data_IF_921080145291
#
_entry.id   IF_921080145291
#
_cell.length_a   1.000
_cell.length_b   1.000
_cell.length_c   1.000
_cell.angle_alpha   90.00
_cell.angle_beta   90.00
_cell.angle_gamma   90.00
#
_symmetry.space_group_name_H-M   'P 1'
#
loop_
_entity.id
_entity.type
_entity.pdbx_description
1 polymer ?
#
# COMPACT_ATOMS: atom_id res chain seq x y z
N UNK A 1 6.39 31.64 18.57
CA UNK A 1 5.75 30.53 18.44
C UNK A 1 4.32 30.84 17.58
N UNK A 2 4.16 30.59 16.14
CA UNK A 2 2.71 31.25 15.47
C UNK A 2 1.77 30.43 16.14
N UNK A 3 0.68 30.74 16.46
CA UNK A 3 -0.21 30.34 16.65
C UNK A 3 -1.02 29.56 15.34
N UNK A 4 -0.83 28.08 15.40
CA UNK A 4 -1.70 27.46 13.59
C UNK A 4 -3.40 27.90 13.93
N UNK A 5 -3.67 27.97 15.37
CA UNK A 5 -5.11 27.57 15.38
C UNK A 5 -6.31 28.22 15.53
N UNK A 6 -5.82 29.52 14.94
CA UNK A 6 -6.53 30.25 14.41
C UNK A 6 -6.10 30.45 12.60
N UNK A 7 -5.87 29.75 12.30
CA UNK A 7 -5.72 29.61 10.65
C UNK A 7 -6.54 28.74 9.55
N UNK A 8 -6.87 28.78 8.83
CA UNK A 8 -7.78 28.30 8.09
C UNK A 8 -6.92 26.95 7.02
N UNK A 9 -7.14 25.83 6.41
CA UNK A 9 -6.57 25.04 6.25
C UNK A 9 -7.11 24.34 4.96
N UNK A 10 -6.36 23.50 4.28
CA UNK A 10 -7.22 23.00 3.14
C UNK A 10 -5.53 21.30 3.15
N UNK A 11 -6.64 20.41 3.02
CA UNK A 11 -5.48 18.93 2.30
C UNK A 11 -5.35 18.49 1.39
N UNK A 12 -4.62 18.83 0.22
CA UNK A 12 -4.63 18.94 -0.76
C UNK A 12 -3.74 17.24 -1.45
N UNK A 13 -4.84 16.44 -2.00
CA UNK A 13 -4.35 15.07 -2.76
C UNK A 13 -3.85 15.36 -4.18
N UNK A 14 -2.43 15.89 -4.45
CA UNK A 14 -2.42 16.82 -6.19
C UNK A 14 -2.36 15.21 -6.97
N UNK A 15 -2.07 14.09 -6.52
CA UNK A 15 -1.58 13.16 -7.65
C UNK A 15 -3.17 12.08 -7.64
N UNK A 16 -3.81 12.64 -6.61
CA UNK A 16 -5.43 11.84 -6.46
C UNK A 16 -6.89 12.06 -7.22
N UNK A 17 -6.99 11.24 -8.43
CA UNK A 17 -8.14 12.21 -8.82
C UNK A 17 -9.74 10.76 -9.16
N UNK A 18 -10.24 11.86 -8.33
CA UNK A 18 -12.02 10.84 -7.78
C UNK A 18 -12.76 12.03 -8.80
N UNK A 19 -13.97 11.06 -9.36
CA UNK A 19 -14.93 11.73 -10.14
C UNK A 19 -16.03 12.07 -9.36
N UNK A 20 -15.88 11.12 -8.08
CA UNK A 20 -17.62 11.29 -7.41
C UNK A 20 -16.86 11.67 -5.68
N UNK A 21 -17.22 11.83 -5.16
CA UNK A 21 -16.73 11.64 -3.56
C UNK A 21 -17.08 10.57 -3.31
N UNK A 22 -15.52 10.13 -2.59
CA UNK A 22 -15.07 8.35 -2.17
C UNK A 22 -15.27 9.10 -0.44
N UNK A 23 -16.39 8.04 0.08
CA UNK A 23 -16.83 8.01 1.59
C UNK A 23 -16.39 6.88 2.32
N UNK A 24 -15.50 7.20 3.21
CA UNK A 24 -14.67 5.79 3.82
C UNK A 24 -14.99 6.14 5.75
N UNK A 25 -16.16 5.57 5.93
CA UNK A 25 -16.48 5.95 7.22
C UNK A 25 -16.23 7.42 7.25
N UNK A 26 -15.56 7.78 8.63
CA UNK A 26 -15.74 9.07 8.74
C UNK A 26 -14.82 10.06 7.64
N UNK A 27 -13.56 9.43 7.32
CA UNK A 27 -12.68 9.74 5.81
C UNK A 27 -13.64 10.12 4.35
N UNK A 28 -13.53 11.51 3.90
CA UNK A 28 -14.05 11.70 2.49
C UNK A 28 -12.54 12.21 1.44
N UNK A 29 -12.42 11.81 0.39
CA UNK A 29 -11.77 11.93 -0.46
C UNK A 29 -13.02 12.67 -1.63
N UNK A 30 -12.51 14.09 -1.76
CA UNK A 30 -13.74 14.84 -2.81
C UNK A 30 -12.74 15.71 -3.65
N UNK A 31 -13.38 15.17 -4.90
CA UNK A 31 -13.20 16.57 -6.34
C UNK A 31 -12.83 17.89 -5.49
N UNK A 32 -11.28 18.50 -5.76
CA UNK A 32 -10.92 20.01 -4.92
C UNK A 32 -12.40 20.46 -5.66
N UNK A 33 -12.61 20.80 -7.02
CA UNK A 33 -13.63 21.38 -7.95
C UNK A 33 -15.00 21.74 -7.13
N UNK A 34 -15.32 19.98 -6.26
CA UNK A 34 -16.57 20.42 -5.35
C UNK A 34 -16.10 21.38 -4.27
N UNK A 35 -15.47 20.97 -3.35
CA UNK A 35 -14.85 21.90 -2.38
C UNK A 35 -14.56 23.48 -2.54
N UNK A 36 -14.25 23.52 -3.53
CA UNK A 36 -14.18 25.22 -4.05
C UNK A 36 -15.46 25.69 -4.44
N UNK A 37 -16.47 24.62 -4.51
CA UNK A 37 -17.78 25.57 -4.85
C UNK A 37 -18.31 25.68 -3.98
N UNK A 38 -18.37 24.55 -3.03
CA UNK A 38 -18.92 24.34 -1.25
C UNK A 38 -18.43 25.68 0.09
N UNK A 39 -16.90 25.84 -0.35
CA UNK A 39 -16.79 26.91 0.63
C UNK A 39 -15.70 27.98 -0.10
N UNK A 40 -15.98 29.30 -0.23
CA UNK A 40 -15.23 30.50 -0.90
C UNK A 40 -14.14 30.47 -0.39
N UNK A 41 -13.51 30.05 1.06
CA UNK A 41 -12.88 29.83 1.85
C UNK A 41 -11.56 29.41 0.92
N UNK A 42 -12.25 27.81 0.55
CA UNK A 42 -10.74 26.99 -0.38
C UNK A 42 -10.47 27.65 -1.67
N UNK A 43 -11.83 28.81 -1.96
CA UNK A 43 -10.96 29.41 -3.25
C UNK A 43 -9.77 30.18 -2.90
N UNK A 44 -10.15 31.04 -2.10
CA UNK A 44 -8.67 32.05 -1.35
C UNK A 44 -7.23 31.47 -1.48
N UNK A 45 -7.45 30.47 -0.61
CA UNK A 45 -6.22 29.59 -0.01
C UNK A 45 -5.20 28.70 -1.24
N UNK A 46 -6.41 29.12 -2.34
CA UNK A 46 -5.67 28.02 -3.60
C UNK A 46 -4.82 28.97 -4.33
N UNK A 47 -5.50 30.30 -4.07
CA UNK A 47 -4.76 31.15 -5.34
C UNK A 47 -3.34 31.34 -5.79
N UNK A 48 -2.71 31.00 -4.97
CA UNK A 48 -1.61 30.98 -5.21
C UNK A 48 -0.47 29.79 -5.36
N UNK A 49 -1.49 28.30 -5.41
CA UNK A 49 -0.69 27.60 -5.61
C UNK A 49 -0.73 26.45 -6.89
N UNK A 50 0.21 26.02 -6.97
CA UNK A 50 0.26 25.51 -8.62
C UNK A 50 -0.59 23.65 -8.88
N UNK A 51 -1.99 23.64 -7.95
CA UNK A 51 -2.72 22.45 -7.92
C UNK A 51 -3.70 22.05 -9.36
N UNK A 52 -3.83 21.66 -9.96
CA UNK A 52 -4.47 20.81 -11.06
C UNK A 52 -6.22 20.84 -10.24
N UNK A 53 -7.13 21.74 -11.24
CA UNK A 53 -8.49 21.52 -10.14
C UNK A 53 -8.91 20.12 -10.48
N UNK A 54 -8.28 19.17 -11.14
CA UNK A 54 -8.94 18.13 -11.54
C UNK A 54 -8.48 17.42 -9.97
N UNK A 55 -7.40 17.71 -9.17
CA UNK A 55 -7.17 17.05 -8.14
C UNK A 55 -8.07 17.12 -6.89
N UNK A 56 -7.88 16.12 -5.67
CA UNK A 56 -8.36 15.64 -4.62
C UNK A 56 -8.28 16.58 -3.06
N UNK A 57 -9.16 16.89 -2.59
CA UNK A 57 -8.75 17.00 -1.06
C UNK A 57 -9.30 15.80 -0.64
N UNK A 58 -8.79 15.61 1.06
CA UNK A 58 -9.20 14.85 1.86
C UNK A 58 -9.42 15.89 3.13
N UNK A 59 -11.14 15.68 3.61
CA UNK A 59 -11.76 15.28 4.43
C UNK A 59 -12.45 14.55 5.27
N UNK A 60 -12.91 15.04 6.12
CA UNK A 60 -13.14 14.12 7.72
C UNK A 60 -15.50 14.62 7.74
N UNK A 61 -15.75 13.80 8.52
CA UNK A 61 -17.38 14.45 8.95
C UNK A 61 -17.19 15.68 9.24
N UNK A 62 -16.49 15.82 10.35
CA UNK A 62 -16.02 17.25 11.04
C UNK A 62 -15.14 18.03 10.58
N UNK A 63 -14.33 17.63 9.88
CA UNK A 63 -13.64 18.68 9.07
C UNK A 63 -13.74 18.98 7.74
N UNK A 64 -14.34 20.26 6.97
CA UNK A 64 -14.14 20.75 5.50
C UNK A 64 -13.10 21.23 5.23
N UNK A 65 -12.32 21.40 4.13
CA UNK A 65 -11.77 22.08 3.26
C UNK A 65 -11.81 23.41 3.49
N UNK A 66 -11.15 24.45 4.22
CA UNK A 66 -11.26 25.78 4.32
C UNK A 66 -11.94 25.90 5.83
N UNK A 67 -11.75 25.02 6.17
CA UNK A 67 -12.01 24.56 7.88
C UNK A 67 -10.85 25.45 8.42
N UNK A 68 -10.89 26.29 10.20
CA UNK A 68 -10.23 26.39 10.74
C UNK A 68 -9.23 25.47 11.08
N UNK A 69 -7.88 25.26 11.39
CA UNK A 69 -6.71 23.88 12.05
C UNK A 69 -6.76 23.81 12.89
N UNK A 70 -7.18 22.15 13.57
CA UNK A 70 -7.18 22.22 14.74
C UNK A 70 -6.40 20.76 14.46
N UNK A 71 -5.58 20.74 16.20
CA UNK A 71 -4.61 19.66 16.08
C UNK A 71 -5.19 18.20 16.10
N UNK A 72 -6.74 18.18 15.81
CA UNK A 72 -7.45 16.72 16.42
C UNK A 72 -7.75 16.27 14.54
N UNK A 73 -8.09 17.30 14.08
CA UNK A 73 -8.35 17.07 12.67
C UNK A 73 -7.46 16.25 11.32
N UNK A 74 -6.07 17.14 11.92
CA UNK A 74 -5.02 16.98 11.09
C UNK A 74 -4.28 15.37 11.69
N UNK A 75 -4.37 14.99 13.32
CA UNK A 75 -4.29 14.13 13.54
C UNK A 75 -5.30 12.82 12.95
N UNK A 76 -6.21 13.12 13.01
CA UNK A 76 -7.20 12.02 12.12
C UNK A 76 -7.34 11.77 10.65
N UNK A 77 -6.89 13.06 10.09
CA UNK A 77 -6.39 12.28 8.68
C UNK A 77 -5.47 12.16 8.19
N UNK A 78 -4.16 12.61 8.66
CA UNK A 78 -2.91 12.20 8.68
C UNK A 78 -2.92 10.41 8.96
N UNK A 79 -3.66 9.61 10.10
CA UNK A 79 -3.70 8.45 10.45
C UNK A 79 -4.52 8.07 9.51
N UNK A 80 -6.04 8.29 9.11
CA UNK A 80 -6.73 7.68 8.33
C UNK A 80 -6.38 7.86 7.02
N UNK A 81 -5.12 8.45 6.24
CA UNK A 81 -4.53 8.53 5.11
C UNK A 81 -3.48 7.19 5.31
N UNK A 82 -3.00 7.00 6.57
CA UNK A 82 -1.99 5.93 6.11
C UNK A 82 -2.38 4.80 6.30
N UNK A 83 -3.80 4.86 6.93
CA UNK A 83 -4.75 3.26 6.94
C UNK A 83 -5.10 3.35 5.54
N UNK A 84 -5.55 4.72 4.77
CA UNK A 84 -5.69 4.20 3.55
C UNK A 84 -5.13 3.74 2.25
N UNK A 85 -3.64 4.50 2.42
CA UNK A 85 -2.46 3.79 1.53
C UNK A 85 -2.09 2.30 1.50
N UNK A 86 -2.49 1.78 3.14
CA UNK A 86 -2.38 0.31 3.69
C UNK A 86 -3.48 -0.51 2.71
N UNK A 87 -4.46 -0.16 3.05
CA UNK A 87 -6.03 -0.80 2.28
C UNK A 87 -5.89 -0.50 0.56
N UNK A 88 -5.20 0.47 0.07
CA UNK A 88 -4.97 0.41 -1.16
C UNK A 88 -3.32 -0.48 -1.96
N UNK A 89 -2.57 -0.39 -1.25
CA UNK A 89 -1.85 -1.31 -1.59
C UNK A 89 -1.89 -2.65 -1.40
N UNK A 90 -2.33 -3.04 -0.02
CA UNK A 90 -2.93 -4.74 0.12
C UNK A 90 -3.96 -4.59 -1.23
N UNK A 91 -4.82 -4.20 -2.12
CA UNK A 91 -5.75 -4.47 -2.81
C UNK A 91 -4.92 -4.67 -4.72
N UNK A 92 -3.95 -3.48 -4.48
CA UNK A 92 -3.15 -3.58 -5.46
C UNK A 92 -1.54 -3.50 -5.15
N UNK A 93 -0.63 -4.23 -4.78
CA UNK A 93 0.33 -4.00 -4.93
C UNK A 93 1.19 -3.68 -6.53
N UNK A 94 1.39 -2.82 -6.49
CA UNK A 94 2.32 -2.52 -7.44
C UNK A 94 3.58 -3.25 -7.93
N UNK A 95 3.43 -3.44 -9.51
CA UNK A 95 4.35 -3.62 -10.43
C UNK A 95 5.45 -3.06 -10.55
N UNK A 96 6.66 -3.40 -10.64
CA UNK A 96 8.06 -2.31 -11.40
C UNK A 96 7.48 -1.96 -12.66
N UNK A 97 7.00 -2.85 -13.96
CA UNK A 97 6.37 -3.33 -14.90
C UNK A 97 4.80 -3.14 -15.18
N UNK A 98 4.69 -2.53 -13.89
CA UNK A 98 3.11 -2.10 -14.56
C UNK A 98 2.99 -1.24 -15.78
N UNK A 99 1.97 -1.49 -17.00
CA UNK A 99 1.93 -1.12 -18.23
C UNK A 99 1.19 0.66 -17.84
N UNK A 100 0.51 0.51 -16.58
CA UNK A 100 0.06 2.03 -15.78
C UNK A 100 0.84 2.87 -15.52
N UNK A 101 2.45 2.36 -14.92
CA UNK A 101 3.18 2.80 -14.36
C UNK A 101 3.25 2.17 -12.38
N UNK A 102 3.90 2.54 -12.04
CA UNK A 102 4.33 2.07 -10.15
C UNK A 102 3.91 3.22 -9.18
N UNK A 103 2.72 2.60 -8.80
CA UNK A 103 1.65 3.33 -7.64
C UNK A 103 2.64 3.12 -6.20
N UNK A 104 3.12 4.44 -6.12
CA UNK A 104 3.83 4.58 -5.14
C UNK A 104 3.56 5.12 -3.35
N UNK A 105 4.21 5.54 -2.39
CA UNK A 105 3.40 6.00 -1.18
C UNK A 105 3.29 8.01 -1.53
N UNK A 106 4.02 8.42 -2.50
CA UNK A 106 4.07 9.86 -3.18
C UNK A 106 3.18 9.85 -3.84
N UNK A 107 1.90 8.76 -4.37
CA UNK A 107 1.20 9.33 -5.28
C UNK A 107 -0.11 9.91 -3.92
N UNK A 108 0.00 9.29 -2.74
CA UNK A 108 -0.98 9.48 -1.59
C UNK A 108 -0.16 10.81 -0.70
N UNK A 109 0.67 11.28 -1.24
CA UNK A 109 1.22 12.64 -0.17
C UNK A 109 -0.09 13.87 -0.16
N UNK A 110 0.05 14.23 0.72
CA UNK A 110 -1.05 14.87 1.54
C UNK A 110 -0.37 16.37 1.50
N UNK A 111 -0.79 17.66 1.08
CA UNK A 111 -0.45 18.66 1.38
C UNK A 111 -1.10 19.67 1.58
N UNK A 112 -0.81 19.86 3.50
CA UNK A 112 -2.01 20.98 3.98
C UNK A 112 -1.18 22.70 3.54
N UNK A 113 -2.59 22.99 3.60
CA UNK A 113 -2.59 24.30 2.46
C UNK A 113 -3.01 25.55 3.59
N UNK A 114 -2.28 25.99 4.19
CA UNK A 114 -2.72 26.84 5.36
C UNK A 114 -2.50 27.91 5.03
N UNK A 115 -3.71 28.90 5.39
CA UNK A 115 -4.37 30.10 5.23
C UNK A 115 -3.03 31.36 6.01
N UNK A 116 -2.15 31.89 5.45
CA UNK A 116 -1.15 33.06 5.02
C UNK A 116 -1.31 33.97 6.34
N UNK A 117 -0.83 34.06 7.26
CA UNK A 117 -0.79 35.17 8.56
C UNK A 117 -0.88 36.57 7.95
N UNK A 118 -1.54 37.37 7.81
CA UNK A 118 -1.60 39.09 7.27
C UNK A 118 -0.57 39.84 7.73
N UNK A 119 0.19 39.65 8.37
CA UNK A 119 1.04 40.08 9.36
C UNK A 119 2.05 40.01 8.88
N UNK A 120 2.61 38.69 8.00
CA UNK A 120 3.80 37.51 7.67
C UNK A 120 3.74 38.15 6.49
N UNK A 121 2.84 38.52 5.81
CA UNK A 121 2.85 38.90 3.89
C UNK A 121 3.50 39.96 3.72
N UNK A 122 3.91 40.65 4.69
CA UNK A 122 4.58 42.33 4.31
C UNK A 122 6.09 41.73 4.86
N UNK A 123 6.32 40.71 5.00
CA UNK A 123 7.70 39.98 5.19
C UNK A 123 8.21 38.78 4.07
N UNK A 124 7.45 38.59 3.04
CA UNK A 124 7.91 37.89 1.99
C UNK A 124 8.19 36.38 2.84
N UNK A 125 7.35 35.99 3.15
CA UNK A 125 7.40 34.56 4.42
C UNK A 125 6.56 33.60 2.89
N UNK A 126 7.56 32.73 2.76
CA UNK A 126 7.22 31.38 1.37
C UNK A 126 7.03 30.14 2.39
N UNK A 127 5.92 29.42 1.80
CA UNK A 127 5.91 27.96 1.99
C UNK A 127 6.97 27.57 1.46
N UNK A 128 7.76 26.71 2.27
CA UNK A 128 8.97 25.45 1.97
C UNK A 128 9.12 24.15 2.21
N UNK A 129 9.09 23.32 1.36
CA UNK A 129 8.99 21.92 1.38
C UNK A 129 9.98 21.25 1.88
N UNK A 130 10.36 20.47 2.60
CA UNK A 130 11.82 19.57 3.24
C UNK A 130 11.57 18.50 2.22
N UNK A 131 12.80 18.56 0.83
CA UNK A 131 13.10 17.97 0.62
C UNK A 131 14.38 16.97 0.32
N UNK A 132 14.73 15.23 0.44
CA UNK A 132 15.98 14.97 0.45
C UNK A 132 16.47 14.46 -0.52
N UNK A 133 17.51 14.35 -1.02
CA UNK A 133 18.04 13.41 -2.00
C UNK A 133 18.58 11.99 -1.44
N UNK A 134 18.49 11.55 -0.38
CA UNK A 134 19.17 10.76 0.98
C UNK A 134 20.82 11.00 1.21
N UNK A 135 20.95 12.31 1.46
CA UNK A 135 22.33 12.53 1.45
C UNK A 135 22.13 13.83 1.77
N UNK A 136 21.31 14.78 1.49
CA UNK A 136 21.59 15.92 1.96
C UNK A 136 19.86 16.61 2.04
N UNK A 137 19.55 17.24 3.00
CA UNK A 137 17.78 18.22 3.52
C UNK A 137 17.97 19.42 2.70
N UNK A 138 17.19 19.54 1.44
CA UNK A 138 17.28 21.23 1.13
C UNK A 138 15.78 21.48 1.19
N UNK A 139 15.47 22.80 1.51
CA UNK A 139 14.57 23.52 1.45
C UNK A 139 13.58 24.36 0.53
N UNK A 140 13.04 23.46 -0.63
CA UNK A 140 12.34 24.33 -1.75
C UNK A 140 11.49 24.96 -1.63
N UNK A 141 11.26 26.07 -2.32
CA UNK A 141 9.84 27.09 -2.54
C UNK A 141 8.44 25.88 -3.24
N UNK A 142 7.51 25.46 -2.78
CA UNK A 142 6.71 25.39 -3.18
C UNK A 142 6.26 24.78 -4.23
N UNK A 143 6.09 26.30 -4.89
CA UNK A 143 6.27 25.93 -6.57
C UNK A 143 7.60 25.67 -7.36
N UNK A 144 8.73 25.53 -6.80
CA UNK A 144 10.09 24.74 -7.28
C UNK A 144 10.21 23.31 -7.18
N UNK A 145 9.13 23.05 -5.59
CA UNK A 145 8.96 21.40 -5.55
C UNK A 145 7.63 21.17 -6.30
N UNK A 146 6.88 21.30 -6.36
CA UNK A 146 5.88 21.07 -7.69
C UNK A 146 6.10 21.22 -8.95
N UNK A 147 7.22 21.92 -9.55
CA UNK A 147 7.21 21.82 -10.93
C UNK A 147 8.51 20.24 -10.95
N UNK A 148 9.49 20.50 -10.21
CA UNK A 148 9.97 19.19 -9.78
C UNK A 148 9.05 18.06 -9.99
N UNK A 149 8.36 18.02 -8.93
CA UNK A 149 7.19 16.74 -8.81
C UNK A 149 6.60 16.56 -10.68
N UNK A 150 5.86 17.57 -10.77
CA UNK A 150 4.96 17.36 -11.79
C UNK A 150 5.44 16.47 -13.05
N UNK A 151 7.24 16.52 -13.21
CA UNK A 151 7.95 16.61 -14.02
C UNK A 151 8.12 14.78 -14.29
N UNK A 152 8.19 14.49 -12.69
CA UNK A 152 7.50 12.73 -11.91
C UNK A 152 6.78 12.53 -12.42
N UNK A 153 5.76 13.28 -12.02
CA UNK A 153 4.34 12.88 -11.28
C UNK A 153 3.27 13.39 -13.01
N UNK A 154 3.50 13.36 -14.07
CA UNK A 154 2.87 13.17 -15.13
C UNK A 154 2.47 11.86 -15.44
N UNK A 155 3.11 11.30 -14.86
CA UNK A 155 3.21 9.26 -15.12
C UNK A 155 2.70 8.69 -14.00
N UNK A 156 2.72 9.53 -13.06
CA UNK A 156 1.99 8.61 -12.09
C UNK A 156 0.79 9.20 -10.68
N UNK A 157 -0.09 9.79 -11.57
CA UNK A 157 -1.58 10.16 -11.18
C UNK A 157 -2.64 8.91 -11.24
N UNK A 158 -2.70 8.85 -9.89
CA UNK A 158 -4.23 7.68 -9.84
C UNK A 158 -5.51 8.26 -9.74
N UNK A 159 -6.52 7.21 -10.21
CA UNK A 159 -7.57 7.90 -10.60
C UNK A 159 -8.69 6.61 -9.68
N UNK A 160 -9.45 7.08 -8.87
CA UNK A 160 -9.47 6.72 -7.55
C UNK A 160 -11.52 5.91 -7.54
N UNK A 161 -11.95 4.96 -7.47
CA UNK A 161 -13.24 5.18 -6.52
C UNK A 161 -13.66 4.14 -5.20
N UNK A 162 -14.86 4.55 -5.05
CA UNK A 162 -15.28 3.99 -3.90
C UNK A 162 -14.75 2.38 -3.77
N UNK A 163 -14.56 1.49 -5.01
CA UNK A 163 -14.10 0.41 -5.40
C UNK A 163 -12.96 -0.13 -4.83
N UNK A 164 -11.95 0.94 -4.87
CA UNK A 164 -10.72 0.74 -4.80
C UNK A 164 -10.15 0.72 -3.30
N UNK A 165 -11.01 0.87 -1.89
CA UNK A 165 -10.71 0.79 -1.07
C UNK A 165 -11.70 -0.04 -0.21
N UNK A 166 -12.05 -1.44 -0.17
CA UNK A 166 -12.65 -2.35 -0.26
C UNK A 166 -12.28 -2.95 1.34
N UNK A 167 -10.87 -2.90 1.83
CA UNK A 167 -10.45 -3.09 3.10
C UNK A 167 -10.24 -1.95 3.96
N UNK A 168 -10.37 -0.53 3.80
CA UNK A 168 -10.72 0.40 4.62
C UNK A 168 -11.10 0.21 5.98
N UNK A 169 -12.42 -0.13 5.78
CA UNK A 169 -13.30 -0.38 6.99
C UNK A 169 -12.45 -1.45 7.70
N UNK A 170 -12.10 -2.88 7.06
CA UNK A 170 -11.26 -3.74 7.92
C UNK A 170 -9.61 -3.40 9.06
N UNK A 171 -9.47 -2.70 8.13
CA UNK A 171 -7.91 -2.21 8.27
C UNK A 171 -8.06 -0.93 9.70
N UNK A 172 -9.17 0.13 9.52
CA UNK A 172 -9.52 0.85 10.21
C UNK A 172 -10.07 0.58 11.79
N UNK A 173 -10.71 -0.64 11.58
CA UNK A 173 -11.50 -1.19 12.73
C UNK A 173 -10.55 -2.31 13.24
N UNK A 174 -9.68 -2.68 12.54
CA UNK A 174 -8.12 -3.25 13.48
C UNK A 174 -7.67 -2.54 14.34
N UNK A 175 -7.08 -0.94 13.70
CA UNK A 175 -6.02 0.10 14.32
C UNK A 175 -6.77 0.02 15.29
N UNK A 176 -8.35 0.51 15.57
CA UNK A 176 -8.98 1.00 16.77
C UNK A 176 -8.83 -0.35 17.72
N UNK A 177 -8.76 -1.26 17.41
CA UNK A 177 -9.08 -2.77 18.34
C UNK A 177 -7.58 -2.48 18.84
N UNK A 178 -6.35 -2.55 18.32
CA UNK A 178 -5.00 -2.78 18.46
C UNK A 178 -3.70 -2.37 18.26
N UNK A 179 -4.36 -0.92 17.74
CA UNK A 179 -2.94 0.00 17.40
C UNK A 179 -2.19 -0.36 16.30
N UNK A 180 -2.30 -0.78 15.51
CA UNK A 180 -1.54 -1.19 14.11
C UNK A 180 -0.84 0.06 13.47
N UNK A 181 -1.21 0.95 13.77
CA UNK A 181 -1.17 2.21 13.19
C UNK A 181 0.91 2.79 12.58
N UNK A 182 1.18 2.28 13.96
CA UNK A 182 2.81 2.42 13.26
C UNK A 182 3.41 1.18 12.14
N UNK A 183 2.51 -0.25 12.41
CA UNK A 183 2.78 -1.29 11.56
C UNK A 183 2.32 -0.94 9.95
N UNK A 184 1.19 0.09 9.67
CA UNK A 184 1.00 0.40 8.68
C UNK A 184 2.07 1.86 7.86
N UNK A 185 2.46 2.60 9.05
CA UNK A 185 3.32 3.89 9.09
C UNK A 185 4.63 3.09 8.21
N UNK A 186 5.13 2.07 8.93
CA UNK A 186 6.65 1.34 8.35
C UNK A 186 5.84 0.14 7.41
N UNK A 187 5.51 -0.15 6.69
CA UNK A 187 5.00 -0.71 5.90
C UNK A 187 4.67 -0.12 4.36
N UNK A 188 4.14 1.34 4.35
CA UNK A 188 3.67 2.30 3.99
C UNK A 188 4.83 2.78 3.30
N UNK A 189 6.16 3.45 3.88
CA UNK A 189 7.44 3.74 3.93
C UNK A 189 8.14 2.78 2.91
N UNK A 190 8.16 1.28 2.72
CA UNK A 190 8.80 0.34 1.72
C UNK A 190 7.54 0.28 0.26
N UNK A 191 6.46 1.39 0.49
CA UNK A 191 6.36 1.78 -0.87
C UNK A 191 6.56 3.35 -1.50
N UNK A 192 7.62 4.13 -0.68
CA UNK A 192 8.55 4.62 -1.28
C UNK A 192 9.05 4.91 -2.81
N UNK A 193 8.77 5.45 -4.11
CA UNK A 193 9.46 5.80 -5.00
C UNK A 193 10.70 6.15 -5.33
N UNK A 194 10.91 7.60 -4.25
CA UNK A 194 12.08 8.36 -4.25
C UNK A 194 13.26 7.18 -3.74
N UNK A 195 12.84 6.27 -2.77
CA UNK A 195 13.66 5.20 -2.11
C UNK A 195 13.87 3.99 -3.16
N UNK A 196 13.12 3.99 -4.67
CA UNK A 196 13.11 2.84 -5.06
C UNK A 196 14.51 2.56 -5.28
N UNK A 197 15.53 3.29 -5.14
CA UNK A 197 16.77 2.87 -4.95
C UNK A 197 17.78 2.84 -3.62
N UNK A 198 16.82 3.19 -2.69
CA UNK A 198 17.51 3.29 -1.05
C UNK A 198 16.76 1.78 -0.58
N UNK A 199 17.43 0.86 -0.55
CA UNK A 199 17.15 -0.75 -0.36
C UNK A 199 16.88 -0.37 0.94
N UNK A 200 18.11 0.53 1.67
CA UNK A 200 18.66 0.16 2.73
C UNK A 200 17.55 0.59 3.99
N UNK A 201 16.37 1.29 3.86
CA UNK A 201 15.70 1.98 4.64
C UNK A 201 14.53 1.14 4.07
N UNK A 202 14.34 0.18 3.62
CA UNK A 202 13.07 -0.81 2.98
C UNK A 202 13.73 -2.05 3.75
N UNK A 203 15.02 -2.28 4.17
CA UNK A 203 14.83 -3.10 4.64
C UNK A 203 14.99 -3.41 6.14
N UNK A 204 15.16 -2.25 6.41
CA UNK A 204 15.32 -1.77 7.70
C UNK A 204 13.29 -1.74 8.35
N UNK A 205 13.00 -1.19 7.70
CA UNK A 205 10.99 -0.58 7.68
C UNK A 205 10.15 -2.25 7.76
N UNK A 206 10.71 -3.35 6.64
CA UNK A 206 9.85 -4.08 7.00
C UNK A 206 10.48 -5.18 7.54
N UNK A 207 11.42 -5.42 8.45
CA UNK A 207 12.60 -6.16 9.66
C UNK A 207 11.56 -5.32 10.79
N UNK A 208 11.35 -3.91 11.03
CA UNK A 208 10.84 -3.73 12.18
C UNK A 208 9.11 -3.84 12.04
N UNK A 209 8.75 -3.90 11.13
CA UNK A 209 7.12 -4.21 11.10
C UNK A 209 6.87 -5.98 11.48
N UNK A 210 7.84 -6.63 10.89
CA UNK A 210 7.91 -8.48 10.98
C UNK A 210 8.07 -8.08 12.72
N UNK A 211 8.78 -7.51 13.63
CA UNK A 211 9.45 -8.05 14.71
C UNK A 211 8.28 -7.53 15.48
N UNK A 212 7.89 -6.22 15.28
CA UNK A 212 6.66 -5.39 16.09
C UNK A 212 5.10 -6.53 15.92
N UNK A 213 4.84 -7.01 14.92
CA UNK A 213 3.89 -7.71 14.80
C UNK A 213 4.25 -8.57 15.46
N UNK A 214 5.40 -9.55 15.40
CA UNK A 214 5.66 -10.43 16.17
C UNK A 214 5.74 -11.07 17.53
N UNK A 215 6.29 -9.72 17.76
CA UNK A 215 6.25 -9.58 19.82
C UNK A 215 5.26 -9.44 20.49
N UNK A 216 3.89 -9.80 19.66
CA UNK A 216 2.44 -9.42 19.97
C UNK A 216 2.06 -10.32 20.15
N UNK A 217 2.29 -11.64 19.39
CA UNK A 217 2.53 -13.36 19.27
C UNK A 217 3.01 -14.06 20.55
N UNK A 218 4.26 -13.43 20.22
CA UNK A 218 5.62 -14.57 21.01
C UNK A 218 6.29 -13.77 21.88
N UNK A 219 5.89 -13.77 23.11
CA UNK A 219 6.88 -13.30 24.60
C UNK A 219 8.51 -13.37 24.18
N UNK A 220 8.62 -15.02 23.99
CA UNK A 220 10.34 -15.43 24.23
C UNK A 220 10.77 -16.01 22.62
N UNK A 221 12.15 -15.93 22.73
CA UNK A 221 12.86 -16.85 21.81
C UNK A 221 12.84 -16.26 20.85
N UNK A 222 12.85 -17.07 19.58
CA UNK A 222 13.14 -16.50 18.11
C UNK A 222 11.09 -16.50 17.94
N UNK A 223 10.98 -14.70 18.13
CA UNK A 223 9.87 -14.06 17.92
C UNK A 223 9.47 -14.62 16.44
N UNK A 224 10.20 -14.20 15.78
CA UNK A 224 9.49 -14.27 14.29
C UNK A 224 9.85 -15.79 13.64
N UNK A 225 10.48 -16.11 13.90
CA UNK A 225 9.86 -17.87 13.46
C UNK A 225 8.85 -18.41 13.90
N UNK A 226 8.93 -18.61 15.10
CA UNK A 226 7.31 -18.97 15.64
C UNK A 226 6.41 -18.75 15.08
N UNK A 227 6.32 -17.15 15.25
CA UNK A 227 5.41 -16.36 14.39
C UNK A 227 4.77 -17.25 12.96
N UNK A 228 6.10 -17.25 11.77
CA UNK A 228 5.74 -18.05 10.35
C UNK A 228 4.70 -18.96 11.13
N UNK A 229 5.47 -20.32 12.10
CA UNK A 229 4.67 -21.24 11.95
C UNK A 229 3.02 -21.08 12.56
N UNK A 230 2.94 -20.28 13.80
CA UNK A 230 1.65 -19.80 14.29
C UNK A 230 0.74 -19.28 12.96
N UNK A 231 1.15 -18.28 11.78
CA UNK A 231 0.87 -18.19 10.58
C UNK A 231 0.50 -19.05 9.66
N UNK A 232 1.08 -20.05 9.39
CA UNK A 232 0.76 -21.18 8.82
C UNK A 232 -0.31 -22.65 9.20
N UNK A 233 0.23 -22.12 10.46
CA UNK A 233 -0.96 -22.99 11.40
C UNK A 233 -2.61 -22.01 11.24
N UNK A 234 -2.69 -21.42 11.42
CA UNK A 234 -3.83 -20.42 10.96
C UNK A 234 -4.17 -19.96 9.86
N UNK A 235 -3.15 -20.18 8.59
CA UNK A 235 -3.78 -20.13 7.38
C UNK A 235 -4.24 -21.43 6.79
N UNK A 236 -3.25 -22.38 7.54
CA UNK A 236 -4.18 -24.00 6.91
C UNK A 236 -5.82 -24.10 7.26
N UNK A 237 -6.05 -23.29 8.69
CA UNK A 237 -7.17 -23.91 9.04
C UNK A 237 -8.63 -22.26 8.43
N UNK A 238 -8.04 -21.56 8.35
CA UNK A 238 -9.09 -20.37 7.47
C UNK A 238 -8.94 -21.07 5.98
N UNK A 239 -8.01 -21.55 5.04
CA UNK A 239 -8.07 -21.45 3.77
C UNK A 239 -9.23 -23.30 3.88
N UNK A 240 -9.11 -24.42 5.44
CA UNK A 240 -9.85 -25.34 5.66
C UNK A 240 -11.65 -24.81 5.47
N UNK A 241 -11.99 -24.05 6.00
CA UNK A 241 -12.99 -23.04 5.82
C UNK A 241 -13.75 -23.49 4.56
N UNK A 242 -13.69 -23.57 3.19
CA UNK A 242 -13.82 -23.53 1.83
C UNK A 242 -13.86 -24.54 1.22
N UNK A 243 -14.07 -25.84 2.15
CA UNK A 243 -13.78 -27.35 1.29
C UNK A 243 -14.65 -27.20 0.18
N UNK A 244 -15.53 -27.03 0.28
CA UNK A 244 -16.83 -27.14 -0.82
C UNK A 244 -16.56 -26.26 -1.70
N UNK A 245 -15.50 -25.64 -2.45
CA UNK A 245 -15.44 -24.81 -3.37
C UNK A 245 -14.09 -25.12 -4.30
N UNK A 246 -13.83 -24.66 -5.85
CA UNK A 246 -13.22 -25.21 -6.35
C UNK A 246 -11.97 -25.06 -6.08
N UNK A 247 -12.02 -23.73 -6.06
CA UNK A 247 -10.14 -23.28 -5.59
C UNK A 247 -9.87 -23.93 -4.94
N UNK A 248 -10.68 -24.65 -3.68
CA UNK A 248 -10.18 -25.23 -2.52
C UNK A 248 -9.19 -26.85 -2.80
N UNK A 249 -10.11 -26.70 -3.81
CA UNK A 249 -9.44 -28.63 -4.90
C UNK A 249 -8.39 -28.12 -5.37
N UNK A 250 -8.29 -27.31 -6.06
CA UNK A 250 -6.72 -27.01 -6.81
C UNK A 250 -5.70 -26.72 -5.34
N UNK A 251 -5.95 -25.65 -4.46
CA UNK A 251 -5.36 -26.34 -3.71
C UNK A 251 -4.84 -27.01 -2.97
N UNK A 252 -5.49 -27.93 -2.38
CA UNK A 252 -5.52 -29.07 -1.82
C UNK A 252 -4.40 -30.09 -2.97
N UNK A 253 -4.57 -30.22 -4.19
CA UNK A 253 -4.23 -31.12 -5.24
C UNK A 253 -2.24 -30.70 -5.31
N UNK A 254 -2.48 -29.05 -5.74
CA UNK A 254 -1.13 -28.43 -6.64
C UNK A 254 -0.31 -27.67 -5.44
N UNK A 255 -1.06 -27.29 -4.26
CA UNK A 255 -0.19 -26.24 -3.09
C UNK A 255 -0.14 -27.02 -2.28
N UNK A 256 -1.02 -27.69 -1.00
CA UNK A 256 -0.78 -28.08 0.03
C UNK A 256 -0.08 -29.18 -0.45
N UNK A 257 0.40 -29.86 -1.07
CA UNK A 257 1.39 -31.37 -1.87
C UNK A 257 2.68 -30.63 -1.54
N UNK A 258 2.91 -29.17 -2.20
CA UNK A 258 4.31 -28.27 -2.21
C UNK A 258 4.06 -27.56 -1.28
N UNK A 259 3.45 -27.72 -0.12
CA UNK A 259 3.68 -26.86 0.88
C UNK A 259 4.97 -26.16 1.86
N UNK A 260 5.70 -26.94 1.80
CA UNK A 260 7.30 -26.71 2.43
C UNK A 260 7.67 -26.43 1.59
N UNK A 261 7.75 -26.54 0.75
CA UNK A 261 8.87 -25.94 -0.47
C UNK A 261 8.02 -24.53 -0.19
N UNK A 262 6.74 -23.88 -0.68
CA UNK A 262 5.87 -22.67 0.16
C UNK A 262 6.80 -22.09 0.93
N UNK A 263 7.09 -22.92 2.12
CA UNK A 263 7.01 -22.42 3.49
C UNK A 263 8.65 -21.56 3.79
N UNK A 264 9.09 -23.04 3.14
CA UNK A 264 11.08 -22.66 3.09
C UNK A 264 11.09 -21.75 2.09
N UNK A 265 10.72 -21.29 1.27
CA UNK A 265 10.90 -20.39 0.20
C UNK A 265 10.43 -19.10 0.91
N UNK A 266 9.33 -19.02 1.48
CA UNK A 266 9.06 -17.57 2.33
C UNK A 266 10.21 -17.27 3.98
N UNK A 267 10.49 -18.40 4.16
CA UNK A 267 11.60 -18.12 5.23
C UNK A 267 12.44 -17.94 4.69
N UNK A 268 13.28 -18.63 4.33
CA UNK A 268 14.35 -18.55 3.46
C UNK A 268 14.65 -17.04 2.68
N UNK A 269 13.52 -16.51 2.57
CA UNK A 269 13.32 -15.28 1.70
C UNK A 269 13.77 -14.07 2.69
N UNK A 270 13.25 -13.99 3.73
CA UNK A 270 12.93 -13.14 5.16
C UNK A 270 14.28 -13.84 6.11
N UNK A 271 15.18 -14.50 6.04
CA UNK A 271 15.98 -14.46 6.68
C UNK A 271 17.64 -14.16 5.60
N UNK A 272 17.23 -13.91 4.49
CA UNK A 272 18.18 -13.54 3.70
C UNK A 272 17.93 -12.14 4.09
N UNK A 273 16.63 -11.27 4.00
CA UNK A 273 16.27 -9.95 3.69
C UNK A 273 16.87 -9.60 5.79
N UNK A 274 17.60 -10.41 6.11
CA UNK A 274 17.65 -9.94 7.53
C UNK A 274 18.91 -9.96 7.56
N UNK A 275 19.62 -10.83 7.00
CA UNK A 275 20.86 -11.24 6.83
C UNK A 275 21.17 -9.64 5.75
N UNK A 276 20.92 -9.34 4.96
CA UNK A 276 21.59 -8.24 4.09
C UNK A 276 20.86 -6.89 4.64
N UNK A 277 20.08 -6.82 5.61
CA UNK A 277 19.85 -5.64 6.86
C UNK A 277 20.91 -5.62 7.65
N UNK A 278 21.80 -6.73 8.38
CA UNK A 278 23.23 -6.76 9.20
C UNK A 278 23.85 -6.10 8.24
N UNK A 279 24.49 -6.51 7.22
CA UNK A 279 25.19 -6.20 6.35
C UNK A 279 25.29 -4.60 5.58
N UNK A 280 23.91 -4.24 5.59
CA UNK A 280 24.29 -2.93 5.42
C UNK A 280 24.60 -2.05 6.78
N UNK A 281 23.87 -2.36 7.69
CA UNK A 281 24.40 -1.80 9.02
C UNK A 281 25.52 -1.59 8.99
N UNK A 282 26.54 -2.66 9.22
CA UNK A 282 27.61 -2.86 9.71
C UNK A 282 29.01 -3.12 8.63
N UNK A 283 28.77 -3.05 7.71
CA UNK A 283 29.47 -3.07 6.52
C UNK A 283 28.98 -1.80 4.96
N UNK A 284 27.91 -0.78 5.53
CA UNK A 284 27.64 -0.31 4.61
C UNK A 284 27.42 -0.78 3.11
N UNK A 285 27.18 -1.97 2.91
CA UNK A 285 27.07 -2.74 1.41
C UNK A 285 25.54 -3.02 1.48
N UNK A 286 25.08 -2.69 -0.19
CA UNK A 286 23.84 -3.01 -0.59
C UNK A 286 23.97 -3.79 -1.64
N UNK A 287 23.05 -4.86 -2.02
CA UNK A 287 22.58 -6.01 -2.47
C UNK A 287 21.65 -5.25 -3.55
N UNK A 288 21.88 -5.28 -5.17
CA UNK A 288 20.84 -5.38 -5.97
C UNK A 288 19.39 -6.39 -5.87
N UNK A 289 19.50 -7.30 -5.58
CA UNK A 289 18.60 -8.39 -5.24
C UNK A 289 17.16 -8.10 -4.64
N UNK A 290 17.71 -6.94 -3.58
CA UNK A 290 16.17 -7.07 -2.66
C UNK A 290 15.67 -5.13 -3.21
N UNK A 291 16.26 -4.50 -4.28
CA UNK A 291 15.77 -3.05 -4.37
C UNK A 291 14.56 -2.90 -4.36
N UNK A 292 13.65 -3.60 -4.38
CA UNK A 292 11.85 -3.37 -3.79
C UNK A 292 11.34 -3.96 -2.89
N UNK A 293 12.22 -5.23 -2.55
CA UNK A 293 11.52 -6.20 -1.19
C UNK A 293 10.22 -6.64 -1.88
N UNK A 294 10.14 -7.11 -3.03
CA UNK A 294 8.27 -7.21 -3.47
C UNK A 294 7.98 -8.26 -2.80
N UNK A 295 8.89 -9.65 -2.47
CA UNK A 295 7.70 -10.85 -1.34
C UNK A 295 6.84 -9.91 -0.01
N UNK A 296 7.94 -9.42 0.68
CA UNK A 296 7.49 -8.16 1.76
C UNK A 296 6.54 -7.51 1.76
N UNK A 297 6.09 -6.83 0.28
CA UNK A 297 5.43 -5.54 0.00
C UNK A 297 3.99 -6.49 -0.04
N UNK A 298 4.09 -7.70 -0.93
CA UNK A 298 2.64 -8.99 -1.09
C UNK A 298 2.31 -9.67 0.41
N UNK A 299 3.55 -10.15 0.76
CA UNK A 299 3.03 -11.13 1.66
C UNK A 299 2.39 -10.78 2.82
N UNK A 300 3.27 -9.69 3.39
CA UNK A 300 3.41 -8.33 5.06
C UNK A 300 1.65 -8.55 5.27
N UNK A 301 0.98 -7.52 4.72
CA UNK A 301 -0.47 -7.58 4.46
C UNK A 301 -1.51 -8.88 4.75
N UNK A 302 -0.96 -10.27 4.52
CA UNK A 302 -1.43 -10.92 4.09
C UNK A 302 -1.33 -11.97 5.39
N UNK A 303 -0.06 -11.45 6.02
CA UNK A 303 0.63 -12.12 7.18
C UNK A 303 -0.10 -11.82 8.36
N UNK A 304 -0.59 -9.83 8.53
CA UNK A 304 -0.69 -8.85 9.59
C UNK A 304 -2.69 -9.47 9.47
N UNK A 305 -3.53 -9.88 8.01
CA UNK A 305 -4.67 -10.44 8.36
C UNK A 305 -4.92 -11.32 8.72
N UNK A 306 -4.20 -12.44 8.83
CA UNK A 306 -4.41 -13.67 9.10
C UNK A 306 -4.10 -13.88 10.75
N UNK A 307 -3.11 -12.94 11.12
CA UNK A 307 -2.67 -13.54 12.74
C UNK A 307 -3.83 -12.43 13.21
N UNK A 308 -4.23 -11.43 13.16
CA UNK A 308 -4.82 -10.25 13.72
C UNK A 308 -6.20 -9.85 13.71
N UNK A 309 -6.83 -10.44 11.98
CA UNK A 309 -8.06 -9.66 11.11
C UNK A 309 -8.79 -11.60 11.46
N UNK A 310 -8.23 -12.48 11.66
CA UNK A 310 -9.49 -13.63 12.04
C UNK A 310 -10.98 -14.15 11.57
N UNK A 311 -11.49 -13.14 12.15
CA UNK A 311 -12.75 -12.99 12.56
C UNK A 311 -13.69 -12.49 11.82
N UNK A 312 -12.97 -11.72 11.12
CA UNK A 312 -13.14 -10.77 9.86
C UNK A 312 -12.85 -11.14 8.17
N UNK A 313 -12.36 -12.55 8.40
CA UNK A 313 -11.80 -13.07 6.76
C UNK A 313 -12.98 -13.45 6.37
N UNK A 314 -13.34 -12.82 4.68
CA UNK A 314 -14.30 -13.71 3.71
C UNK A 314 -13.32 -14.52 3.08
N UNK A 315 -14.77 -15.01 2.66
CA UNK A 315 -14.60 -16.09 1.19
C UNK A 315 -13.17 -15.33 0.02
N UNK A 316 -13.71 -14.26 -0.24
CA UNK A 316 -12.63 -13.43 -1.34
C UNK A 316 -11.06 -13.31 -0.49
N UNK A 317 -11.14 -13.49 1.05
CA UNK A 317 -9.91 -13.11 1.03
C UNK A 317 -8.71 -14.67 0.96
N UNK A 318 -9.63 -15.82 1.65
CA UNK A 318 -9.34 -16.92 1.03
C UNK A 318 -8.95 -17.05 0.08
N UNK A 319 -9.40 -16.83 -0.86
CA UNK A 319 -8.95 -16.61 -2.38
C UNK A 319 -7.63 -15.97 -2.31
N UNK A 320 -7.32 -15.09 -2.11
CA UNK A 320 -6.08 -13.84 -2.32
C UNK A 320 -5.22 -14.76 -1.37
N UNK A 321 -5.17 -15.46 -0.58
CA UNK A 321 -4.52 -16.37 0.43
C UNK A 321 -3.79 -17.72 -0.47
N UNK A 322 -4.92 -18.35 -0.87
CA UNK A 322 -4.43 -19.72 -1.69
C UNK A 322 -3.57 -19.17 -2.87
N UNK A 323 -4.10 -17.69 -3.96
CA UNK A 323 -3.14 -17.11 -4.75
C UNK A 323 -1.88 -16.96 -4.52
N UNK A 324 -1.60 -15.97 -3.35
CA UNK A 324 -0.59 -15.65 -2.63
C UNK A 324 0.82 -17.10 -2.19
N UNK A 325 -0.05 -18.34 -1.95
CA UNK A 325 0.85 -19.58 -1.66
C UNK A 325 1.18 -19.97 -3.27
N UNK A 326 0.47 -19.75 -3.98
CA UNK A 326 0.74 -20.40 -5.48
C UNK A 326 1.76 -19.26 -6.07
N UNK A 327 1.97 -18.10 -5.77
CA UNK A 327 2.83 -17.31 -5.96
C UNK A 327 4.29 -17.61 -5.60
N UNK A 328 4.53 -18.07 -3.94
CA UNK A 328 5.62 -18.47 -3.57
C UNK A 328 6.21 -19.63 -3.91
N UNK A 329 5.36 -20.90 -5.42
CA UNK A 329 5.27 -21.77 -5.79
C UNK A 329 6.66 -21.41 -7.12
N UNK A 330 6.51 -20.02 -7.17
CA UNK A 330 7.74 -19.66 -8.19
C UNK A 330 8.88 -19.15 -7.14
N UNK A 331 10.23 -19.50 -8.10
CA UNK A 331 11.43 -18.53 -7.36
C UNK A 331 11.61 -17.11 -6.92
N UNK A 332 11.42 -16.33 -6.17
CA UNK A 332 11.02 -14.84 -5.66
C UNK A 332 11.66 -14.12 -6.65
N UNK A 333 12.77 -14.00 -7.15
CA UNK A 333 13.75 -13.10 -8.60
C UNK A 333 13.06 -13.94 -9.37
N UNK A 334 12.08 -14.90 -9.90
CA UNK A 334 10.83 -14.58 -11.35
C UNK A 334 9.99 -13.86 -11.14
N UNK A 335 9.24 -13.15 -9.92
CA UNK A 335 8.47 -13.11 -9.87
C UNK A 335 7.93 -11.74 -10.97
N UNK A 336 8.81 -11.16 -11.38
CA UNK A 336 8.80 -9.57 -12.42
C UNK A 336 9.37 -9.57 -13.32
N UNK A 337 9.97 -11.11 -13.52
CA UNK A 337 10.83 -11.47 -15.09
C UNK A 337 9.37 -11.07 -15.82
N UNK A 338 9.88 -10.60 -17.14
CA UNK A 338 9.21 -10.03 -18.43
C UNK A 338 10.00 -11.50 -19.48
N UNK A 339 9.03 -11.89 -19.99
CA UNK A 339 9.78 -12.76 -21.01
C UNK A 339 9.49 -12.08 -22.75
N UNK A 340 10.28 -11.52 -22.83
CA UNK A 340 9.80 -10.54 -24.38
C UNK A 340 10.38 -11.73 -25.72
N UNK A 341 10.75 -12.72 -25.25
CA UNK A 341 10.72 -13.78 -26.48
C UNK A 341 9.35 -14.17 -27.03
N UNK A 342 8.19 -14.24 -26.16
CA UNK A 342 7.35 -14.60 -26.73
C UNK A 342 6.87 -13.23 -26.67
N UNK A 343 5.58 -13.27 -27.79
CA UNK A 343 4.53 -12.41 -28.51
C UNK A 343 3.33 -13.10 -28.31
N UNK A 344 1.88 -12.08 -27.75
CA UNK A 344 2.14 -11.14 -27.22
C UNK A 344 2.82 -12.07 -25.49
N UNK A 345 3.67 -10.69 -24.59
CA UNK A 345 4.21 -11.21 -24.24
C UNK A 345 3.29 -11.78 -22.70
N UNK A 346 3.64 -12.63 -22.22
CA UNK A 346 2.89 -13.04 -21.25
C UNK A 346 2.87 -11.87 -19.91
N UNK A 347 2.05 -12.22 -18.99
CA UNK A 347 2.32 -11.75 -17.36
C UNK A 347 3.26 -11.99 -16.48
N UNK A 348 3.89 -11.37 -15.94
CA UNK A 348 4.41 -11.38 -14.64
C UNK A 348 3.96 -12.18 -13.87
N UNK A 349 4.62 -13.34 -12.92
CA UNK A 349 4.18 -13.61 -11.82
C UNK A 349 3.02 -13.21 -11.03
N UNK A 350 3.74 -12.26 -10.41
CA UNK A 350 3.20 -11.02 -9.54
C UNK A 350 2.15 -10.64 -10.33
N UNK A 351 2.03 -10.03 -11.58
CA UNK A 351 0.74 -9.68 -12.53
C UNK A 351 -0.03 -10.80 -11.97
N UNK A 352 0.17 -12.09 -12.40
CA UNK A 352 -0.91 -12.99 -12.59
C UNK A 352 -1.57 -13.27 -11.19
N UNK A 353 -0.53 -13.23 -9.82
CA UNK A 353 -1.20 -12.70 -8.59
C UNK A 353 -2.51 -11.82 -8.78
N UNK A 354 -2.05 -10.69 -9.02
CA UNK A 354 -2.42 -9.43 -8.91
C UNK A 354 -4.14 -9.51 -9.42
N UNK A 355 -4.39 -9.92 -11.02
CA UNK A 355 -5.32 -10.22 -11.82
C UNK A 355 -5.96 -11.26 -10.93
N UNK A 356 -5.79 -12.85 -10.62
CA UNK A 356 -6.11 -13.65 -9.93
C UNK A 356 -6.79 -13.16 -8.42
N UNK A 357 -5.79 -12.65 -7.55
CA UNK A 357 -6.34 -11.80 -6.50
C UNK A 357 -7.74 -10.79 -6.18
N UNK A 358 -7.77 -10.17 -7.26
CA UNK A 358 -8.82 -9.51 -7.37
C UNK A 358 -9.66 -9.60 -8.09
N UNK A 359 -9.72 -10.51 -9.33
CA UNK A 359 -10.58 -10.65 -10.31
C UNK A 359 -12.00 -11.98 -9.98
N UNK A 360 -11.24 -12.82 -9.61
CA UNK A 360 -11.60 -14.17 -9.22
C UNK A 360 -13.20 -13.86 -8.25
N UNK A 361 -12.56 -13.86 -6.82
CA UNK A 361 -14.03 -13.35 -6.57
C UNK A 361 -15.39 -12.89 -6.62
N UNK A 362 -15.14 -11.82 -7.56
CA UNK A 362 -16.24 -10.86 -8.52
C UNK A 362 -17.10 -11.91 -9.56
N UNK A 363 -15.93 -12.69 -10.06
CA UNK A 363 -16.45 -13.84 -11.26
C UNK A 363 -17.32 -14.81 -10.20
N UNK A 364 -16.92 -15.11 -9.15
CA UNK A 364 -17.77 -16.38 -8.39
C UNK A 364 -19.04 -16.02 -7.79
N UNK A 365 -19.05 -14.62 -7.73
CA UNK A 365 -20.46 -14.00 -7.33
C UNK A 365 -21.16 -14.03 -8.36
N UNK A 366 -20.76 -13.00 -9.50
CA UNK A 366 -21.61 -12.45 -10.97
C UNK A 366 -21.71 -13.43 -11.88
N UNK A 367 -20.53 -14.56 -12.38
CA UNK A 367 -20.49 -15.30 -13.73
C UNK A 367 -19.43 -16.05 -13.40
N UNK A 368 -20.38 -17.37 -13.46
CA UNK A 368 -20.02 -18.61 -12.85
C UNK A 368 -18.91 -19.45 -14.30
N UNK A 369 -19.55 -18.89 -15.74
CA UNK A 369 -18.54 -19.38 -16.33
C UNK A 369 -16.76 -18.96 -16.63
N UNK A 370 -17.10 -17.42 -16.70
CA UNK A 370 -15.80 -16.71 -16.29
C UNK A 370 -15.22 -16.97 -15.14
N UNK A 371 -15.61 -17.34 -14.07
CA UNK A 371 -14.62 -18.52 -13.15
C UNK A 371 -14.28 -19.20 -13.21
N UNK A 372 -15.12 -20.04 -13.73
CA UNK A 372 -14.10 -21.18 -14.83
C UNK A 372 -13.06 -21.61 -15.29
N UNK A 373 -13.52 -20.86 -16.31
CA UNK A 373 -12.09 -19.99 -17.46
C UNK A 373 -10.90 -19.77 -16.56
N UNK A 374 -11.11 -18.52 -15.60
CA UNK A 374 -10.57 -18.06 -14.61
C UNK A 374 -9.45 -19.07 -13.44
N UNK A 375 -10.26 -19.92 -13.12
CA UNK A 375 -9.59 -21.26 -12.39
C UNK A 375 -8.68 -21.75 -13.18
N UNK A 376 -8.60 -22.48 -15.10
CA UNK A 376 -8.42 -23.30 -15.64
C UNK A 376 -7.07 -22.35 -16.29
N UNK A 377 -7.30 -20.86 -16.34
CA UNK A 377 -6.23 -19.77 -16.13
C UNK A 377 -5.26 -20.40 -15.00
N UNK A 378 -5.64 -20.46 -13.94
CA UNK A 378 -5.28 -20.29 -13.06
C UNK A 378 -4.26 -21.87 -12.59
N UNK A 379 -4.40 -23.06 -13.43
CA UNK A 379 -4.05 -23.89 -13.16
C UNK A 379 -3.09 -24.32 -14.08
N UNK A 380 -3.30 -23.68 -15.40
CA UNK A 380 -2.03 -23.37 -16.66
C UNK A 380 -1.24 -23.05 -15.73
N UNK A 381 -1.52 -21.69 -15.21
CA UNK A 381 0.35 -20.87 -14.93
C UNK A 381 0.62 -21.84 -13.88
N UNK A 382 0.07 -22.59 -13.00
CA UNK A 382 0.67 -23.97 -11.77
C UNK A 382 1.44 -24.65 -12.42
N UNK A 383 0.77 -25.19 -13.64
CA UNK A 383 1.57 -25.74 -14.25
C UNK A 383 3.40 -25.77 -15.13
N UNK A 384 3.44 -24.34 -15.09
CA UNK A 384 4.81 -23.78 -15.75
C UNK A 384 6.10 -23.81 -14.35
N UNK A 385 5.22 -24.65 -13.26
CA UNK A 385 6.48 -24.65 -12.27
C UNK A 385 6.91 -26.21 -12.59
N UNK A 386 6.40 -27.24 -13.23
CA UNK A 386 7.07 -28.36 -13.69
C UNK A 386 7.58 -28.56 -14.69
N UNK A 387 7.79 -27.27 -15.71
CA UNK A 387 8.67 -27.55 -16.77
C UNK A 387 9.92 -26.51 -16.69
#
# INVERSE_FOLDING_TARGET
MLNITDRRIIYCLPSIFCQETIKLGNLLIRPLSEAVKDNDNCAKLLMDFPFNRASSVIETLTFKSGDFFTQLDDLEIRDSLEILKFSYFFEFPSSLLDINGFVGNETFECYPVIELNSELTCFGVEHKMPFTNGMSNYLLSLKSYFQYRTVFLENFSLRLTQKDFSYYSVFYGLNKKIDTLDLFKMYNKCWGVYSAYDFSDKALYSKITLELLSSRHVANGNKVGKTFTLFFEKLRRIIGSIADDELFHVYKEKIDSKIDIVTKRIEDYFFSLNIERKNIAHEGKSSHQFINVAPYLVFFPVFLMVLECSDDIQRKDIYRFIFLLSLFMYEVDSWQMIDFETFPSKRTHLQSYINFSRCYHKYVKDNKESAKYMLIGFENWLKEIDG
#
